data_IF_035702941632
#
_entry.id   IF_035702941632
#
_cell.length_a   1.000
_cell.length_b   1.000
_cell.length_c   1.000
_cell.angle_alpha   90.00
_cell.angle_beta   90.00
_cell.angle_gamma   90.00
#
_symmetry.space_group_name_H-M   'P 1'
#
loop_
_entity.id
_entity.type
_entity.pdbx_description
1 polymer ?
#
# COMPACT_ATOMS: atom_id res chain seq x y z
N UNK A 1 -17.97 12.56 -15.34
CA UNK A 1 -17.77 11.65 -14.18
C UNK A 1 -19.03 11.07 -14.08
N UNK A 2 -18.78 9.61 -14.24
CA UNK A 2 -19.91 8.65 -14.83
C UNK A 2 -20.47 8.60 -13.05
N UNK A 3 -21.62 8.08 -13.21
CA UNK A 3 -22.69 8.43 -11.45
C UNK A 3 -21.63 6.88 -10.95
N UNK A 4 -21.64 7.52 -9.73
CA UNK A 4 -20.90 6.11 -8.87
C UNK A 4 -21.17 5.29 -8.71
N UNK A 5 -22.74 4.93 -8.85
CA UNK A 5 -23.54 3.86 -8.47
C UNK A 5 -23.53 3.09 -9.92
N UNK A 6 -23.60 3.52 -11.38
CA UNK A 6 -23.15 2.54 -11.98
C UNK A 6 -21.55 2.04 -11.96
N UNK A 7 -21.07 2.27 -11.31
CA UNK A 7 -19.84 2.07 -11.55
C UNK A 7 -19.23 0.90 -10.68
N UNK A 8 -19.80 1.48 -8.98
CA UNK A 8 -20.38 0.12 -7.97
C UNK A 8 -21.39 -0.86 -8.90
N UNK A 9 -22.04 -0.38 -9.59
CA UNK A 9 -23.02 -1.91 -9.90
C UNK A 9 -22.68 -2.73 -10.81
N UNK A 10 -21.32 -2.16 -11.87
CA UNK A 10 -20.59 -3.05 -12.59
C UNK A 10 -19.62 -3.80 -12.04
N UNK A 11 -18.85 -3.15 -10.93
CA UNK A 11 -18.22 -3.69 -10.09
C UNK A 11 -19.02 -5.03 -9.18
N UNK A 12 -19.98 -5.12 -8.96
CA UNK A 12 -20.61 -5.69 -8.01
C UNK A 12 -21.16 -6.92 -9.05
N UNK A 13 -21.58 -7.28 -10.70
CA UNK A 13 -21.65 -7.86 -11.43
C UNK A 13 -20.36 -8.45 -11.89
N UNK A 14 -19.20 -8.42 -11.88
CA UNK A 14 -17.50 -8.94 -12.03
C UNK A 14 -17.58 -8.37 -13.33
N UNK A 15 -17.75 -7.56 -14.01
CA UNK A 15 -17.73 -6.97 -15.69
C UNK A 15 -16.05 -7.48 -15.45
N UNK A 16 -15.93 -7.94 -16.81
CA UNK A 16 -14.32 -8.33 -16.65
C UNK A 16 -13.74 -7.45 -17.73
N UNK A 17 -14.54 -6.62 -18.00
CA UNK A 17 -13.72 -5.72 -19.41
C UNK A 17 -13.11 -4.42 -17.54
N UNK A 18 -13.84 -3.86 -17.03
CA UNK A 18 -13.75 -3.26 -15.81
C UNK A 18 -12.72 -3.93 -15.23
N UNK A 19 -13.08 -5.42 -14.29
CA UNK A 19 -11.61 -5.86 -13.95
C UNK A 19 -10.69 -5.81 -14.86
N UNK A 20 -10.66 -5.97 -15.72
CA UNK A 20 -9.07 -6.47 -16.38
C UNK A 20 -8.50 -5.10 -16.82
N UNK A 21 -9.51 -4.20 -16.76
CA UNK A 21 -9.04 -2.54 -16.80
C UNK A 21 -8.50 -2.16 -15.59
N UNK A 22 -8.79 -2.58 -14.59
CA UNK A 22 -8.32 -2.24 -13.04
C UNK A 22 -7.28 -2.89 -12.73
N UNK A 23 -6.92 -4.23 -13.38
CA UNK A 23 -5.68 -5.00 -12.79
C UNK A 23 -4.77 -4.94 -13.80
N UNK A 24 -4.87 -3.69 -15.21
CA UNK A 24 -4.05 -3.78 -15.74
C UNK A 24 -2.66 -2.70 -15.04
N UNK A 25 -1.81 -3.19 -14.78
CA UNK A 25 -0.98 -2.08 -13.84
C UNK A 25 -0.88 -0.91 -14.21
N UNK A 26 -0.89 0.28 -13.47
CA UNK A 26 -0.37 1.57 -13.77
C UNK A 26 -1.60 2.47 -14.37
N UNK A 27 -1.65 2.01 -15.80
CA UNK A 27 -2.77 2.82 -16.12
C UNK A 27 -4.06 3.37 -16.31
N UNK A 28 -5.57 2.64 -15.02
CA UNK A 28 -6.09 2.76 -14.61
C UNK A 28 -5.91 4.08 -14.11
N UNK A 29 -5.10 4.90 -13.73
CA UNK A 29 -4.82 6.02 -13.07
C UNK A 29 -5.33 7.37 -14.07
N UNK A 30 -5.08 7.20 -15.51
CA UNK A 30 -5.31 7.94 -16.32
C UNK A 30 -7.01 9.00 -16.05
N UNK A 31 -7.72 8.39 -15.70
CA UNK A 31 -9.11 8.87 -15.54
C UNK A 31 -9.40 8.76 -14.12
N UNK A 32 -8.47 8.56 -13.44
CA UNK A 32 -8.74 8.59 -11.41
C UNK A 32 -8.96 9.53 -10.98
N UNK A 33 -9.91 10.11 -10.11
CA UNK A 33 -10.11 11.26 -9.20
C UNK A 33 -8.56 11.31 -8.45
N UNK A 34 -8.27 9.88 -7.52
CA UNK A 34 -6.91 10.56 -6.43
C UNK A 34 -6.00 10.25 -7.86
N UNK A 35 -4.48 11.41 -7.40
CA UNK A 35 -3.31 11.29 -7.68
C UNK A 35 -2.52 10.21 -7.29
N UNK A 36 -1.44 9.60 -8.43
CA UNK A 36 -0.87 8.94 -8.39
C UNK A 36 -0.35 8.68 -6.45
N UNK A 37 0.01 9.78 -6.23
CA UNK A 37 0.89 9.41 -4.87
C UNK A 37 -0.14 8.91 -3.47
N UNK A 38 -1.27 9.28 -4.04
CA UNK A 38 -2.49 9.28 -2.59
C UNK A 38 -2.51 7.43 -3.38
N UNK A 39 -2.70 7.29 -4.76
CA UNK A 39 -2.75 6.05 -4.79
C UNK A 39 -1.76 5.07 -4.57
N UNK A 40 -0.30 5.45 -4.82
CA UNK A 40 0.25 4.64 -4.25
C UNK A 40 0.43 4.15 -2.84
N UNK A 41 0.02 5.61 -1.64
CA UNK A 41 0.04 5.65 -0.30
C UNK A 41 -1.07 4.30 0.13
N UNK A 42 -1.92 4.46 -0.62
CA UNK A 42 -3.25 3.37 -0.47
C UNK A 42 -2.76 2.20 -0.47
N UNK A 43 -1.64 2.01 -1.83
CA UNK A 43 -1.39 0.53 -1.98
C UNK A 43 -0.67 -0.02 -0.90
N UNK A 44 0.34 0.35 -0.16
CA UNK A 44 1.14 0.67 0.92
C UNK A 44 -0.03 -0.06 1.98
N UNK A 45 -1.21 0.67 2.23
CA UNK A 45 -2.12 0.88 3.74
C UNK A 45 -2.64 -0.61 3.21
N UNK A 46 -2.67 -0.82 2.08
CA UNK A 46 -3.71 -2.33 1.64
C UNK A 46 -2.16 -3.50 1.79
N UNK A 47 -0.96 -2.99 2.03
CA UNK A 47 -0.28 -4.80 1.99
C UNK A 47 0.25 -4.70 3.28
N UNK A 48 0.09 -3.61 4.45
CA UNK A 48 -0.38 -3.62 5.73
C UNK A 48 -1.85 -4.47 6.29
N UNK A 49 -2.78 -3.84 5.47
CA UNK A 49 -3.99 -4.45 5.98
C UNK A 49 -4.49 -5.82 5.73
N UNK A 50 -3.63 -6.48 4.55
CA UNK A 50 -3.60 -8.01 4.10
C UNK A 50 -2.14 -8.53 4.88
N UNK A 51 -1.53 -8.04 5.85
CA UNK A 51 -0.01 -8.65 6.11
C UNK A 51 0.38 -9.33 4.65
N UNK A 52 0.82 -8.74 3.56
CA UNK A 52 1.33 -8.97 2.13
C UNK A 52 2.76 -10.15 2.52
N UNK A 53 2.99 -10.45 1.79
CA UNK A 53 4.83 -10.89 1.47
C UNK A 53 5.54 -9.86 1.15
N UNK A 54 6.98 -9.78 1.83
CA UNK A 54 8.18 -9.00 2.08
C UNK A 54 8.31 -8.41 0.62
N UNK A 55 8.36 -9.14 -0.56
CA UNK A 55 8.58 -9.01 -1.93
C UNK A 55 7.45 -7.66 -2.34
N UNK A 56 6.31 -7.94 -1.79
CA UNK A 56 4.67 -6.69 -2.06
C UNK A 56 4.93 -5.49 -1.33
N UNK A 57 5.27 -5.53 0.36
CA UNK A 57 5.89 -4.22 0.44
C UNK A 57 7.17 -3.85 -0.28
N UNK A 58 8.15 -4.20 -0.59
CA UNK A 58 9.38 -3.54 -1.61
C UNK A 58 8.50 -3.05 -2.33
N UNK A 59 7.79 -3.70 -3.12
CA UNK A 59 7.35 -2.98 -4.53
C UNK A 59 5.99 -2.15 -4.21
N UNK A 60 5.31 -1.86 -3.25
CA UNK A 60 4.13 -1.09 -3.03
C UNK A 60 5.35 0.08 -2.30
N UNK A 61 5.99 -0.06 -1.49
CA UNK A 61 6.95 1.20 -1.25
C UNK A 61 7.55 2.27 -1.93
N UNK A 62 8.21 0.83 -3.21
CA UNK A 62 9.55 1.59 -4.06
C UNK A 62 8.08 2.19 -4.96
N UNK A 63 7.26 2.12 -5.04
CA UNK A 63 6.25 2.53 -5.97
C UNK A 63 5.60 3.95 -5.24
N UNK A 64 5.23 4.06 -3.71
CA UNK A 64 4.90 5.25 -3.03
C UNK A 64 6.43 6.25 -3.16
N UNK A 65 7.52 6.21 -2.95
CA UNK A 65 8.58 6.68 -3.47
C UNK A 65 8.55 7.80 -4.55
N UNK A 66 8.69 6.21 -5.68
CA UNK A 66 8.84 6.81 -6.91
C UNK A 66 7.70 7.90 -7.45
N UNK A 67 6.37 7.71 -6.22
CA UNK A 67 5.05 8.98 -6.74
C UNK A 67 5.45 10.33 -5.64
N UNK A 68 6.50 10.19 -5.19
CA UNK A 68 7.35 11.39 -4.33
C UNK A 68 6.40 11.50 -2.74
N UNK A 69 6.44 9.90 -2.10
CA UNK A 69 5.93 9.77 -0.84
C UNK A 69 7.34 10.01 -0.13
N UNK A 70 7.59 10.39 0.42
CA UNK A 70 8.33 10.35 1.96
C UNK A 70 8.83 8.84 2.86
N UNK A 71 9.31 8.81 2.95
CA UNK A 71 9.78 7.40 4.52
C UNK A 71 8.53 7.85 5.66
N UNK A 72 8.73 9.05 5.95
CA UNK A 72 8.26 9.28 6.89
C UNK A 72 6.34 9.09 7.07
N UNK A 73 5.69 9.61 5.89
CA UNK A 73 4.51 9.20 5.16
C UNK A 73 3.86 7.61 4.86
N UNK A 74 5.27 6.76 4.22
CA UNK A 74 5.12 5.85 4.56
C UNK A 74 5.35 5.07 6.44
N UNK A 75 5.81 5.44 7.09
CA UNK A 75 5.59 5.22 8.43
C UNK A 75 4.53 5.82 8.89
N UNK A 76 4.29 6.95 8.68
CA UNK A 76 2.84 7.33 9.04
C UNK A 76 1.12 6.79 9.00
N UNK A 77 1.82 5.64 7.56
CA UNK A 77 0.49 5.08 7.07
C UNK A 77 0.17 3.50 8.38
N UNK A 78 1.07 3.10 8.72
CA UNK A 78 1.14 2.16 9.74
C UNK A 78 0.35 2.60 11.11
N UNK A 79 0.71 3.82 11.66
CA UNK A 79 -0.49 4.88 12.34
C UNK A 79 -1.65 4.62 12.17
N UNK A 80 -1.87 5.04 11.09
CA UNK A 80 -2.92 5.46 10.24
C UNK A 80 -4.22 4.37 10.00
N UNK A 81 -3.60 3.26 9.66
CA UNK A 81 -4.16 2.18 9.75
C UNK A 81 -4.14 1.78 10.96
N UNK A 82 -3.56 1.89 11.85
CA UNK A 82 -3.46 1.03 13.18
C UNK A 82 -5.02 0.86 13.87
N UNK A 83 -6.00 1.91 13.53
CA UNK A 83 -7.63 1.40 14.11
C UNK A 83 -8.08 0.19 13.45
N UNK A 84 -7.94 -0.14 12.45
CA UNK A 84 -8.92 -1.13 11.36
C UNK A 84 -8.17 -2.09 11.36
N UNK A 85 -6.69 -2.11 11.71
CA UNK A 85 -5.85 -3.41 11.36
C UNK A 85 -5.94 -3.94 12.71
N UNK A 86 -5.92 -3.18 13.74
CA UNK A 86 -4.87 -3.66 15.12
C UNK A 86 -3.45 -3.42 15.25
N UNK A 87 -3.25 -3.14 16.10
CA UNK A 87 -1.88 -2.80 17.05
C UNK A 87 -1.09 -4.20 16.33
N UNK A 88 -0.94 -5.32 17.05
CA UNK A 88 -0.55 -6.26 16.34
C UNK A 88 0.22 -6.79 15.02
N UNK A 89 -1.00 -6.26 13.89
CA UNK A 89 -0.86 -6.33 12.68
C UNK A 89 0.18 -5.00 12.21
N UNK A 90 0.49 -3.89 12.57
CA UNK A 90 1.22 -3.22 12.94
C UNK A 90 2.70 -3.68 13.00
N UNK A 91 2.87 -4.11 14.02
CA UNK A 91 4.04 -4.65 14.77
C UNK A 91 4.68 -5.77 13.89
N UNK A 92 3.70 -6.11 13.79
CA UNK A 92 4.71 -7.38 12.69
C UNK A 92 4.75 -7.20 11.20
N UNK A 93 3.98 -5.91 11.06
CA UNK A 93 4.08 -5.30 9.30
C UNK A 93 5.39 -4.27 9.32
N UNK A 94 6.01 -3.61 10.93
CA UNK A 94 7.05 -3.32 10.85
C UNK A 94 8.31 -3.17 10.45
N UNK A 95 8.94 -4.30 10.48
CA UNK A 95 10.57 -5.31 9.88
C UNK A 95 10.35 -5.08 8.53
N UNK A 96 8.83 -5.64 7.99
CA UNK A 96 8.93 -5.56 6.47
C UNK A 96 9.07 -4.21 5.74
N UNK A 97 8.19 -3.40 6.54
CA UNK A 97 7.89 -1.83 6.05
C UNK A 97 9.56 -1.04 6.18
N UNK A 98 9.51 -1.74 7.01
CA UNK A 98 11.18 -0.68 7.18
C UNK A 98 12.46 -1.57 6.15
N UNK A 99 12.24 -3.30 6.10
CA UNK A 99 13.77 -3.26 4.96
C UNK A 99 13.00 -2.82 3.64
N UNK A 100 11.72 -2.55 3.22
CA UNK A 100 11.29 -1.93 2.03
C UNK A 100 11.86 -0.66 2.18
N UNK A 101 12.10 0.43 3.20
CA UNK A 101 12.64 1.34 2.89
C UNK A 101 14.29 1.61 2.82
N UNK A 102 14.73 -0.10 3.41
CA UNK A 102 16.64 -0.13 3.24
C UNK A 102 16.96 -0.09 4.41
N UNK A 103 16.35 -0.55 6.01
CA UNK A 103 16.78 -0.20 6.96
C UNK A 103 16.25 -1.63 7.81
N UNK A 104 17.39 -2.41 7.73
CA UNK A 104 17.10 -3.64 8.70
C UNK A 104 17.21 -3.57 10.03
N UNK A 105 15.88 -3.79 10.99
CA UNK A 105 15.75 -3.24 11.66
C UNK A 105 16.44 -5.03 13.01
N UNK A 106 15.87 -5.94 12.42
CA UNK A 106 16.31 -7.34 13.00
C UNK A 106 18.03 -7.21 13.21
N UNK A 107 18.87 -6.66 12.06
CA UNK A 107 20.16 -6.89 12.51
C UNK A 107 20.71 -5.18 13.53
N UNK A 108 19.75 -4.28 13.60
CA UNK A 108 20.47 -2.76 14.28
C UNK A 108 19.83 -3.50 15.76
N UNK A 109 18.76 -4.48 15.98
CA UNK A 109 18.26 -4.79 17.28
C UNK A 109 19.64 -5.46 17.96
N UNK A 110 20.12 -6.77 16.89
CA UNK A 110 21.35 -7.69 17.21
C UNK A 110 22.50 -6.82 17.68
N UNK A 111 22.81 -5.36 17.34
CA UNK A 111 24.19 -4.73 17.36
C UNK A 111 24.01 -4.09 18.67
N UNK A 112 22.28 -3.98 19.42
CA UNK A 112 22.63 -3.22 20.45
C UNK A 112 22.90 -4.18 21.45
N UNK A 113 22.38 -5.49 21.22
CA UNK A 113 22.64 -6.34 22.54
C UNK A 113 23.78 -7.20 22.44
N UNK A 114 25.22 -6.65 21.86
CA UNK A 114 26.24 -7.15 21.63
C UNK A 114 27.20 -6.01 22.50
#
# INVERSE_FOLDING_TARGET
>A
MGDYRQHLRRLAVHDDALVKAIAADGSAFATSVIDERTAALARVAATVAVDAATASFQHAVAVALAAGATSEEVVAILEAVAPVTGASRVVQCAPKVALALGYDVDAALERRDA
#
